data_IF_424169681573
#
_entry.id   IF_424169681573
#
_cell.length_a   1.000
_cell.length_b   1.000
_cell.length_c   1.000
_cell.angle_alpha   90.00
_cell.angle_beta   90.00
_cell.angle_gamma   90.00
#
_symmetry.space_group_name_H-M   'P 1'
#
loop_
_entity.id
_entity.type
_entity.pdbx_description
1 polymer ?
#
# COMPACT_ATOMS: atom_id res chain seq x y z
N UNK A 1 -69.50 47.44 21.56
CA UNK A 1 -68.19 48.49 20.95
C UNK A 1 -67.42 49.13 22.18
N UNK A 2 -66.45 48.89 21.88
CA UNK A 2 -64.95 49.31 22.95
C UNK A 2 -65.10 50.34 24.22
N UNK A 3 -64.83 49.94 25.05
CA UNK A 3 -64.12 50.19 26.09
C UNK A 3 -62.74 49.84 26.84
N UNK A 4 -61.78 51.45 26.68
CA UNK A 4 -60.77 51.38 27.29
C UNK A 4 -60.18 50.96 28.65
N UNK A 5 -59.29 50.05 29.14
CA UNK A 5 -58.76 51.04 30.20
C UNK A 5 -57.37 50.25 30.56
N UNK A 6 -56.23 50.53 30.54
CA UNK A 6 -54.92 50.21 31.30
C UNK A 6 -54.92 49.23 32.24
N UNK A 7 -53.59 48.22 31.36
CA UNK A 7 -52.55 48.81 32.53
C UNK A 7 -51.93 47.66 33.70
N UNK A 8 -51.26 46.99 33.94
CA UNK A 8 -50.36 46.89 34.92
C UNK A 8 -48.83 46.10 34.47
N UNK A 9 -48.01 46.71 34.59
CA UNK A 9 -46.70 46.24 34.21
C UNK A 9 -46.36 45.30 35.23
N UNK A 10 -46.17 43.91 35.01
CA UNK A 10 -45.45 42.69 35.86
C UNK A 10 -44.01 42.75 35.25
N UNK A 11 -42.97 42.95 35.96
CA UNK A 11 -41.33 42.93 35.86
C UNK A 11 -41.53 41.02 35.95
N UNK A 12 -41.23 40.70 34.72
CA UNK A 12 -40.77 39.05 34.27
C UNK A 12 -39.28 39.33 34.15
N UNK A 13 -38.67 38.18 35.24
CA UNK A 13 -37.51 38.28 34.89
C UNK A 13 -37.23 37.07 33.98
N UNK A 14 -36.76 37.72 32.37
CA UNK A 14 -36.05 37.05 31.44
C UNK A 14 -34.45 36.59 31.73
N UNK A 15 -34.78 35.42 32.21
CA UNK A 15 -33.34 34.12 32.08
C UNK A 15 -33.64 33.81 30.69
N UNK A 16 -32.39 34.75 29.67
CA UNK A 16 -31.96 34.30 28.87
C UNK A 16 -31.24 33.10 28.81
N UNK A 17 -31.73 32.11 28.23
CA UNK A 17 -30.80 30.63 27.75
C UNK A 17 -29.31 31.38 26.79
N UNK A 18 -28.45 31.10 27.63
CA UNK A 18 -27.00 31.04 26.63
C UNK A 18 -26.72 30.19 25.74
N UNK A 19 -26.99 30.87 24.25
CA UNK A 19 -27.24 30.09 23.25
C UNK A 19 -25.57 29.74 23.43
N UNK A 20 -25.85 28.04 23.20
CA UNK A 20 -24.39 27.75 22.84
C UNK A 20 -23.56 28.13 21.39
N UNK A 21 -23.11 29.18 21.26
CA UNK A 21 -22.15 29.29 20.24
C UNK A 21 -21.76 28.12 19.53
N UNK A 22 -21.81 28.09 18.47
CA UNK A 22 -21.38 26.71 17.80
C UNK A 22 -19.96 26.73 17.92
N UNK A 23 -19.46 25.89 18.48
CA UNK A 23 -18.06 25.49 18.81
C UNK A 23 -17.11 25.79 17.50
N UNK A 24 -16.51 27.32 17.71
CA UNK A 24 -15.12 27.50 16.66
C UNK A 24 -14.61 25.62 17.26
N UNK A 25 -14.29 24.61 16.83
CA UNK A 25 -13.74 23.78 16.65
C UNK A 25 -12.26 24.42 16.85
N UNK A 26 -11.81 24.37 18.15
CA UNK A 26 -10.31 24.90 17.92
C UNK A 26 -9.62 24.31 16.90
N UNK A 27 -9.15 25.18 16.11
CA UNK A 27 -8.24 24.41 15.23
C UNK A 27 -7.05 23.99 16.06
N UNK A 28 -6.67 23.38 16.18
CA UNK A 28 -5.56 23.06 17.41
C UNK A 28 -4.55 23.69 16.48
N UNK A 29 -3.39 24.37 17.56
CA UNK A 29 -2.12 24.87 16.51
C UNK A 29 -1.50 23.55 16.10
N UNK A 30 -0.90 23.93 15.36
CA UNK A 30 -0.20 22.98 14.41
C UNK A 30 0.55 21.73 15.23
N UNK A 31 0.47 21.09 15.53
CA UNK A 31 1.06 20.17 16.67
C UNK A 31 2.39 19.93 16.29
N UNK A 32 3.23 20.46 17.24
CA UNK A 32 5.10 19.94 17.39
C UNK A 32 4.92 18.69 16.36
N UNK A 33 5.42 18.32 14.81
CA UNK A 33 5.33 17.44 14.56
C UNK A 33 7.15 17.06 14.75
N UNK A 34 7.66 17.93 15.32
CA UNK A 34 9.27 17.85 15.26
C UNK A 34 9.25 16.68 16.82
N UNK A 35 8.54 16.85 18.02
CA UNK A 35 8.26 16.59 18.93
C UNK A 35 7.97 15.11 19.11
N UNK A 36 6.49 15.12 18.16
CA UNK A 36 6.29 13.67 17.79
C UNK A 36 6.82 13.17 17.03
N UNK A 37 8.08 13.51 16.23
CA UNK A 37 8.86 12.65 15.61
C UNK A 37 10.05 11.77 16.30
N UNK A 38 10.36 12.71 17.14
CA UNK A 38 11.24 12.49 18.07
C UNK A 38 11.37 11.59 19.68
N UNK A 39 9.76 11.78 19.82
CA UNK A 39 8.92 10.31 20.76
C UNK A 39 9.53 9.20 20.22
N UNK A 40 10.06 8.41 20.78
CA UNK A 40 10.39 6.41 20.35
C UNK A 40 9.46 6.28 20.64
N UNK A 41 7.96 6.67 21.74
CA UNK A 41 6.74 6.63 22.17
C UNK A 41 5.71 7.35 21.21
N UNK A 42 5.81 7.71 20.39
CA UNK A 42 4.79 7.77 19.32
C UNK A 42 4.24 7.08 18.78
N UNK A 43 2.95 6.69 18.64
CA UNK A 43 1.83 5.91 17.75
C UNK A 43 3.09 5.74 16.76
N UNK A 44 3.43 6.04 15.86
CA UNK A 44 4.14 5.93 14.55
C UNK A 44 5.17 4.99 14.36
N UNK A 45 6.18 5.57 15.58
CA UNK A 45 7.54 4.62 16.32
C UNK A 45 6.64 3.21 16.77
N UNK A 46 5.98 3.30 17.20
CA UNK A 46 5.31 1.78 17.80
C UNK A 46 4.64 1.24 16.47
N UNK A 47 3.75 1.29 15.88
CA UNK A 47 3.09 0.85 15.25
C UNK A 47 3.63 -0.20 13.83
N UNK A 48 4.94 -0.16 13.58
CA UNK A 48 5.67 -0.83 13.17
C UNK A 48 6.37 -2.37 13.82
N UNK A 49 5.76 -2.07 14.87
CA UNK A 49 6.00 -3.36 15.49
C UNK A 49 4.48 -4.60 15.50
N UNK A 50 3.58 -4.14 15.69
CA UNK A 50 2.32 -4.54 15.26
C UNK A 50 2.83 -5.16 14.02
N UNK A 51 2.93 -5.09 12.93
CA UNK A 51 2.74 -5.83 11.48
C UNK A 51 3.46 -7.02 11.65
N UNK A 52 4.98 -7.49 12.45
CA UNK A 52 5.81 -8.20 12.52
C UNK A 52 5.17 -9.34 13.26
N UNK A 53 4.72 -9.05 14.57
CA UNK A 53 3.84 -9.79 15.53
C UNK A 53 2.88 -10.29 15.28
N UNK A 54 1.63 -9.79 13.86
CA UNK A 54 0.34 -9.73 13.73
C UNK A 54 0.50 -10.16 12.27
N UNK A 55 1.47 -9.98 11.70
CA UNK A 55 0.82 -10.21 10.13
C UNK A 55 2.21 -10.33 9.19
N UNK A 56 3.51 -10.62 10.11
CA UNK A 56 4.95 -11.19 9.94
C UNK A 56 5.65 -12.40 10.37
N UNK A 57 6.70 -12.44 9.85
CA UNK A 57 7.43 -13.71 10.68
C UNK A 57 8.25 -13.12 11.39
N UNK A 58 8.30 -13.87 12.63
CA UNK A 58 9.00 -13.67 13.66
C UNK A 58 10.66 -13.99 13.30
N UNK A 59 11.13 -13.31 12.31
CA UNK A 59 12.57 -13.18 12.41
C UNK A 59 13.13 -11.93 12.60
N UNK A 60 13.59 -12.24 13.92
CA UNK A 60 14.18 -10.72 14.54
C UNK A 60 14.41 -9.36 13.55
N UNK A 61 13.44 -8.79 14.24
CA UNK A 61 13.22 -6.59 13.90
C UNK A 61 14.39 -6.43 13.43
N UNK A 62 15.39 -6.93 14.63
CA UNK A 62 16.92 -6.18 14.88
C UNK A 62 17.88 -6.56 13.71
N UNK A 63 17.78 -7.63 12.63
CA UNK A 63 18.61 -7.64 11.53
C UNK A 63 17.91 -8.15 10.18
N UNK A 64 17.51 -7.38 9.30
CA UNK A 64 16.48 -7.78 8.02
C UNK A 64 15.73 -8.08 7.87
N UNK A 65 14.47 -7.24 7.70
CA UNK A 65 13.58 -7.29 7.60
C UNK A 65 12.91 -7.86 5.88
N UNK A 66 13.74 -7.99 5.59
CA UNK A 66 13.21 -7.79 3.61
C UNK A 66 13.31 -9.63 3.30
N UNK A 67 13.53 -10.90 4.38
CA UNK A 67 13.53 -12.08 4.05
C UNK A 67 11.87 -12.64 3.99
N UNK A 68 11.07 -12.34 5.30
CA UNK A 68 9.40 -12.48 5.09
C UNK A 68 7.96 -12.12 4.27
N UNK A 69 8.50 -10.77 3.58
CA UNK A 69 8.09 -10.20 3.04
C UNK A 69 8.00 -10.20 1.49
N UNK A 70 8.75 -11.18 1.17
CA UNK A 70 8.76 -11.85 -0.49
C UNK A 70 7.98 -13.04 -0.72
N UNK A 71 7.46 -12.50 -1.91
CA UNK A 71 6.62 -13.43 -2.14
C UNK A 71 6.32 -13.73 -3.52
N UNK A 72 5.37 -14.35 -4.41
CA UNK A 72 5.60 -14.40 -6.20
C UNK A 72 3.81 -14.57 -6.24
N UNK A 73 3.49 -13.97 -7.42
CA UNK A 73 2.34 -14.25 -8.45
C UNK A 73 2.45 -15.97 -8.92
N UNK A 74 1.60 -16.48 -9.12
CA UNK A 74 1.51 -17.88 -9.47
C UNK A 74 1.96 -17.54 -11.22
N UNK A 75 0.85 -16.84 -12.15
CA UNK A 75 0.94 -16.46 -12.90
C UNK A 75 1.21 -14.89 -13.37
N UNK A 76 1.54 -14.55 -14.52
CA UNK A 76 1.68 -13.45 -15.25
C UNK A 76 0.47 -12.54 -15.20
N UNK A 77 -0.62 -13.46 -16.12
CA UNK A 77 -2.02 -12.70 -16.40
C UNK A 77 -2.76 -12.95 -15.19
N UNK A 78 -2.20 -13.02 -13.46
CA UNK A 78 -3.32 -12.96 -12.19
C UNK A 78 -2.12 -12.39 -11.76
N UNK A 79 -2.62 -10.94 -11.27
CA UNK A 79 -1.84 -10.18 -10.42
C UNK A 79 -2.57 -9.81 -9.24
N UNK A 80 -3.76 -10.60 -9.07
CA UNK A 80 -4.65 -10.56 -7.46
C UNK A 80 -4.14 -11.38 -6.34
N UNK A 81 -3.33 -12.14 -6.55
CA UNK A 81 -2.85 -12.86 -5.20
C UNK A 81 -1.59 -13.47 -5.19
N UNK A 82 -0.45 -12.91 -4.77
CA UNK A 82 0.98 -12.94 -4.09
C UNK A 82 1.11 -13.90 -3.11
N UNK A 83 1.74 -15.22 -2.91
CA UNK A 83 2.05 -15.85 -1.82
C UNK A 83 3.22 -15.53 -1.41
N UNK A 84 3.47 -15.39 -0.36
CA UNK A 84 4.94 -15.25 0.45
C UNK A 84 5.50 -16.36 0.76
N UNK A 85 7.15 -16.62 0.54
CA UNK A 85 7.97 -17.41 0.68
C UNK A 85 7.50 -17.84 2.15
N UNK A 86 7.61 -17.47 3.03
CA UNK A 86 7.82 -17.27 3.99
C UNK A 86 6.05 -17.97 4.89
N UNK A 87 5.37 -17.97 4.32
CA UNK A 87 3.75 -18.28 4.35
C UNK A 87 3.23 -16.98 4.55
N UNK A 88 1.52 -17.30 4.22
CA UNK A 88 0.85 -15.64 4.13
C UNK A 88 0.55 -15.11 2.80
N UNK A 89 -0.13 -14.46 2.22
CA UNK A 89 -0.92 -13.87 1.61
C UNK A 89 -1.09 -12.63 1.42
N UNK A 90 -0.76 -11.99 0.05
CA UNK A 90 -1.13 -10.56 -0.02
C UNK A 90 -2.39 -10.73 -1.30
N UNK A 91 -4.03 -10.24 -0.63
CA UNK A 91 -4.17 -10.22 -2.13
C UNK A 91 -4.62 -8.78 -2.53
N UNK A 92 -4.49 -8.78 -3.34
CA UNK A 92 -5.07 -6.94 -3.79
C UNK A 92 -6.00 -6.98 -4.91
N UNK A 93 -7.13 -5.81 -3.55
CA UNK A 93 -8.53 -5.28 -3.81
C UNK A 93 -9.10 -5.81 -5.69
N UNK A 94 -7.70 -4.52 -6.34
CA UNK A 94 -7.51 -4.33 -7.89
C UNK A 94 -6.45 -4.52 -8.12
N UNK A 95 -6.24 -5.41 -8.62
CA UNK A 95 -4.75 -5.98 -9.51
C UNK A 95 -4.77 -5.68 -10.71
N UNK A 96 -3.63 -4.86 -10.43
CA UNK A 96 -3.26 -4.20 -11.71
C UNK A 96 -2.71 -4.65 -12.91
N UNK A 97 -3.70 -3.97 -14.10
CA UNK A 97 -3.11 -4.37 -15.71
C UNK A 97 -1.74 -4.15 -15.47
N UNK A 98 -0.96 -4.46 -16.55
CA UNK A 98 0.34 -4.19 -17.17
C UNK A 98 0.42 -2.95 -17.72
N UNK A 99 -0.47 -2.39 -18.36
CA UNK A 99 -0.83 -0.94 -18.55
C UNK A 99 -0.48 0.19 -17.73
N UNK A 100 -0.68 -0.54 -16.51
CA UNK A 100 -0.94 0.50 -15.51
C UNK A 100 0.69 0.52 -14.46
N UNK A 101 1.65 -0.29 -15.07
CA UNK A 101 2.89 -0.12 -14.58
C UNK A 101 3.88 1.58 -14.93
N UNK A 102 4.23 2.16 -14.17
CA UNK A 102 4.83 1.80 -12.85
C UNK A 102 3.39 2.39 -12.42
N UNK A 103 2.97 1.45 -10.97
CA UNK A 103 1.65 1.33 -10.26
C UNK A 103 1.38 2.48 -9.43
N UNK A 104 0.47 3.29 -9.49
CA UNK A 104 0.35 4.59 -8.68
C UNK A 104 -0.01 3.90 -7.19
N UNK A 105 -1.35 3.25 -7.58
CA UNK A 105 -2.21 3.31 -6.35
C UNK A 105 -2.23 1.65 -6.16
N UNK A 106 -2.72 1.59 -4.83
CA UNK A 106 -3.34 0.07 -4.64
C UNK A 106 -4.10 -0.10 -3.35
N UNK A 107 -4.60 -0.95 -3.34
CA UNK A 107 -5.27 -1.77 -2.35
C UNK A 107 -5.16 -3.19 -2.65
N UNK A 108 -4.87 -3.49 -0.96
CA UNK A 108 -4.00 -5.08 -0.89
C UNK A 108 -4.91 -5.03 0.65
N UNK A 109 -5.04 -6.81 0.78
CA UNK A 109 -5.26 -7.26 2.21
C UNK A 109 -3.98 -8.12 2.42
N UNK A 110 -3.64 -8.39 3.79
CA UNK A 110 -2.75 -9.17 4.12
C UNK A 110 -3.12 -10.24 4.74
N UNK A 111 -2.60 -11.79 4.53
CA UNK A 111 -3.32 -12.83 5.14
C UNK A 111 -2.00 -13.32 5.94
N UNK A 112 -2.52 -14.02 6.98
CA UNK A 112 -1.39 -14.77 7.71
C UNK A 112 -1.34 -16.26 6.66
N UNK A 113 -0.62 -17.26 7.67
CA UNK A 113 -0.03 -18.62 7.33
C UNK A 113 -1.55 -19.56 7.01
N UNK A 114 -2.55 -19.08 7.90
CA UNK A 114 -3.63 -19.88 7.61
C UNK A 114 -4.86 -19.47 7.05
N UNK A 115 -4.50 -18.35 5.92
CA UNK A 115 -5.28 -17.30 5.31
C UNK A 115 -6.23 -16.63 5.83
N UNK A 116 -6.22 -16.04 6.87
CA UNK A 116 -6.44 -15.30 8.00
C UNK A 116 -6.47 -14.10 8.08
N UNK A 117 -6.91 -12.91 7.81
CA UNK A 117 -7.11 -11.25 7.46
C UNK A 117 -6.19 -10.70 9.01
N UNK A 118 -5.32 -10.78 8.29
CA UNK A 118 -4.21 -10.06 9.51
C UNK A 118 -4.52 -8.48 9.70
N UNK A 119 -4.94 -8.45 8.54
CA UNK A 119 -4.30 -6.67 8.08
C UNK A 119 -4.87 -6.09 6.51
N UNK A 120 -4.97 -4.98 6.33
CA UNK A 120 -5.39 -4.42 5.14
C UNK A 120 -4.58 -3.15 4.81
N UNK A 121 -4.54 -2.49 4.06
CA UNK A 121 -3.84 -1.41 3.72
C UNK A 121 -4.31 -0.52 1.91
N UNK A 122 -4.26 0.48 2.16
CA UNK A 122 -4.32 1.31 0.41
C UNK A 122 -3.14 2.08 0.79
N UNK A 123 -2.93 2.69 -0.77
CA UNK A 123 -1.64 3.82 -1.09
C UNK A 123 -2.32 4.43 -2.36
N UNK A 124 -2.37 5.49 -2.30
CA UNK A 124 -2.80 6.70 -2.95
C UNK A 124 -1.69 7.68 -3.70
N UNK A 125 -0.42 7.71 -3.00
CA UNK A 125 0.61 8.94 -2.67
C UNK A 125 1.77 8.11 -1.35
N UNK A 126 3.13 9.10 -1.46
CA UNK A 126 3.56 8.45 -0.37
C UNK A 126 3.20 9.01 0.84
N UNK A 127 2.47 10.12 0.63
CA UNK A 127 1.81 10.55 2.13
C UNK A 127 0.33 10.58 2.10
N UNK A 128 -0.34 9.58 1.17
CA UNK A 128 -1.92 9.32 1.19
C UNK A 128 -1.59 7.76 1.13
N UNK A 129 -2.15 7.53 2.28
CA UNK A 129 -2.08 5.80 2.70
C UNK A 129 -2.91 5.36 3.94
N UNK A 130 -3.37 4.23 3.97
CA UNK A 130 -3.71 3.66 5.28
C UNK A 130 -2.97 2.21 5.44
N UNK A 131 -3.07 1.82 6.70
CA UNK A 131 -2.36 0.57 6.81
C UNK A 131 -3.31 0.05 8.45
N UNK A 132 -4.22 -1.17 8.30
CA UNK A 132 -5.35 -1.82 9.28
C UNK A 132 -4.19 -3.24 9.46
N UNK A 133 -4.12 -3.14 10.80
CA UNK A 133 -3.78 -4.50 11.18
C UNK A 133 -5.23 -4.71 12.36
N UNK A 134 -5.47 -5.67 11.70
CA UNK A 134 -6.58 -7.10 12.48
C UNK A 134 -5.77 -7.38 14.14
N UNK A 135 -6.65 -7.37 15.08
CA UNK A 135 -6.64 -7.70 16.51
C UNK A 135 -5.94 -9.08 16.80
N UNK A 136 -5.04 -9.83 17.13
CA UNK A 136 -4.74 -10.90 17.36
C UNK A 136 -5.77 -11.59 18.69
N UNK A 137 -6.28 -12.76 18.60
CA UNK A 137 -7.21 -13.19 20.29
C UNK A 137 -6.13 -13.44 21.03
N UNK A 138 -5.87 -12.42 22.01
CA UNK A 138 -5.03 -12.60 23.39
C UNK A 138 -5.25 -13.65 24.25
N UNK A 139 -6.27 -14.20 23.94
CA UNK A 139 -6.31 -15.96 24.27
C UNK A 139 -5.41 -16.75 23.76
N UNK A 140 -5.11 -16.58 22.54
CA UNK A 140 -4.17 -17.92 21.78
C UNK A 140 -3.06 -17.77 22.32
N UNK A 141 -2.71 -19.08 22.69
CA UNK A 141 -1.11 -19.66 23.16
C UNK A 141 -0.27 -19.29 22.38
N UNK A 142 -0.20 -19.14 21.29
CA UNK A 142 0.55 -18.55 20.19
C UNK A 142 0.82 -17.15 19.86
N UNK A 143 0.68 -16.01 20.56
CA UNK A 143 0.50 -14.46 20.71
C UNK A 143 1.79 -14.41 20.96
N UNK A 144 2.17 -13.21 20.13
CA UNK A 144 3.54 -12.84 20.53
C UNK A 144 4.29 -11.76 21.52
N UNK A 145 4.95 -12.23 22.08
CA UNK A 145 5.71 -11.44 22.93
C UNK A 145 6.41 -9.90 22.70
N UNK A 146 6.44 -8.88 22.86
CA UNK A 146 7.69 -7.81 22.69
C UNK A 146 9.29 -8.54 22.43
N UNK A 147 9.78 -8.27 21.89
CA UNK A 147 11.36 -8.94 21.33
C UNK A 147 12.17 -9.41 22.49
N UNK A 148 11.37 -8.68 23.89
CA UNK A 148 12.07 -8.95 25.16
C UNK A 148 11.47 -9.82 25.50
N UNK A 149 10.44 -10.53 25.45
CA UNK A 149 9.54 -11.49 25.80
C UNK A 149 8.95 -11.11 26.75
N UNK A 150 7.91 -9.77 27.28
CA UNK A 150 7.39 -9.18 27.48
C UNK A 150 5.63 -9.47 27.14
N UNK A 151 4.59 -9.30 27.99
CA UNK A 151 3.05 -9.34 26.84
C UNK A 151 3.20 -8.43 26.21
N UNK A 152 3.05 -8.11 25.30
CA UNK A 152 2.09 -7.32 24.35
C UNK A 152 1.53 -6.11 24.95
N UNK A 153 1.01 -5.66 26.79
CA UNK A 153 0.53 -4.87 27.42
C UNK A 153 0.60 -2.69 26.89
N UNK A 154 1.54 -2.44 26.36
CA UNK A 154 1.77 -1.46 26.11
C UNK A 154 1.76 -0.88 24.44
N UNK A 155 2.28 -1.35 23.37
CA UNK A 155 2.20 -0.79 22.38
C UNK A 155 1.90 -1.59 20.97
N UNK A 156 1.07 -1.19 21.03
CA UNK A 156 -0.28 -1.26 19.89
C UNK A 156 -0.86 -2.60 19.29
N UNK A 157 -2.19 -2.45 19.73
CA UNK A 157 -2.59 -4.31 19.39
C UNK A 157 -3.66 -4.70 18.43
N UNK A 158 -3.33 -3.79 16.87
CA UNK A 158 -4.40 -3.51 15.74
C UNK A 158 -5.00 -2.59 15.77
N UNK A 159 -5.40 -2.25 14.88
CA UNK A 159 -6.59 -0.39 14.15
C UNK A 159 -5.60 -0.20 13.03
N UNK A 160 -5.98 0.99 12.44
CA UNK A 160 -5.73 1.79 11.20
C UNK A 160 -4.86 3.10 11.61
N UNK A 161 -3.52 3.24 10.64
CA UNK A 161 -2.80 4.06 10.65
C UNK A 161 -3.07 4.94 9.51
N UNK A 162 -3.34 5.65 9.71
CA UNK A 162 -3.88 6.55 8.23
C UNK A 162 -3.13 8.10 7.99
N UNK A 163 -2.08 8.14 6.67
CA UNK A 163 -1.67 9.54 6.47
C UNK A 163 -1.95 10.04 5.24
N UNK A 164 -3.12 11.11 5.66
CA UNK A 164 -3.25 11.95 4.08
C UNK A 164 -3.19 13.14 4.11
N UNK A 165 -2.38 13.55 2.94
CA UNK A 165 -2.31 15.15 2.55
C UNK A 165 -3.10 15.37 1.53
N UNK A 166 -3.53 16.78 1.57
CA UNK A 166 -5.00 16.79 0.68
C UNK A 166 -4.39 18.21 -0.39
N UNK A 167 -2.96 17.44 -0.98
CA UNK A 167 -2.08 18.29 -1.61
C UNK A 167 -1.71 19.73 -1.19
N UNK A 168 -1.97 20.47 0.00
CA UNK A 168 -1.19 21.68 1.07
C UNK A 168 -0.15 21.04 1.50
N UNK A 169 0.61 22.42 2.73
CA UNK A 169 1.68 21.62 3.44
C UNK A 169 1.41 21.22 4.71
N UNK A 170 0.30 20.14 4.62
CA UNK A 170 -0.75 19.83 5.91
C UNK A 170 0.01 18.11 5.44
N UNK A 171 -0.65 17.59 6.47
CA UNK A 171 -0.27 16.13 7.02
C UNK A 171 -1.15 15.82 7.86
N UNK A 172 -2.43 15.16 7.71
CA UNK A 172 -3.38 14.50 8.80
C UNK A 172 -2.84 12.59 9.03
N UNK A 173 -2.34 12.62 10.37
CA UNK A 173 -1.92 11.06 10.97
C UNK A 173 -3.29 10.95 11.97
N UNK A 174 -3.67 9.82 11.46
CA UNK A 174 -4.60 9.21 12.42
C UNK A 174 -4.39 7.59 13.53
N UNK A 175 -3.71 7.85 14.29
CA UNK A 175 -3.05 7.00 15.14
C UNK A 175 -4.28 5.50 15.29
N UNK A 176 -3.62 4.23 15.07
CA UNK A 176 -4.38 3.12 15.96
C UNK A 176 -4.73 3.22 16.95
N UNK A 177 -5.74 2.90 17.70
CA UNK A 177 -6.41 2.50 19.16
C UNK A 177 -6.61 1.23 19.00
N UNK A 178 -6.34 0.81 20.71
CA UNK A 178 -6.81 -0.86 20.40
C UNK A 178 -7.89 -1.01 20.39
N UNK A 179 -8.22 -2.07 20.02
CA UNK A 179 -9.43 -2.87 19.57
C UNK A 179 -9.66 -4.00 20.38
N UNK A 180 -11.26 -3.71 21.15
CA UNK A 180 -11.65 -4.99 21.78
C UNK A 180 -11.91 -6.19 20.98
N UNK A 181 -11.87 -7.47 21.47
CA UNK A 181 -12.21 -9.05 21.06
C UNK A 181 -13.85 -8.62 19.86
N UNK A 182 -14.18 -7.92 19.82
CA UNK A 182 -14.99 -7.74 18.88
C UNK A 182 -14.53 -7.02 17.36
N UNK A 183 -13.31 -6.47 17.97
CA UNK A 183 -12.93 -5.76 16.82
C UNK A 183 -13.45 -3.96 17.34
N UNK A 184 -13.92 -3.66 17.95
CA UNK A 184 -14.51 -1.93 18.36
C UNK A 184 -12.96 -1.57 18.95
N UNK A 185 -13.21 0.09 18.40
CA UNK A 185 -12.29 0.97 19.19
C UNK A 185 -12.35 1.51 20.42
N UNK A 186 -11.42 0.93 21.67
CA UNK A 186 -11.85 1.04 23.03
C UNK A 186 -11.38 2.47 23.41
N UNK A 187 -10.93 3.51 22.34
CA UNK A 187 -10.91 4.86 22.50
C UNK A 187 -11.24 5.71 21.11
N UNK A 188 -11.46 7.25 21.48
CA UNK A 188 -11.48 8.09 19.82
C UNK A 188 -10.06 7.71 19.54
N UNK A 189 -9.82 7.44 18.37
CA UNK A 189 -8.72 7.64 17.86
C UNK A 189 -7.52 9.47 17.93
N UNK A 190 -6.62 9.23 17.96
CA UNK A 190 -5.46 10.20 18.18
C UNK A 190 -5.20 10.56 17.21
N UNK A 191 -6.00 12.02 16.51
CA UNK A 191 -5.72 12.39 14.89
C UNK A 191 -4.93 13.68 15.07
N UNK A 192 -3.81 14.16 14.39
CA UNK A 192 -3.02 14.89 14.70
C UNK A 192 -2.74 16.02 13.21
N UNK A 193 -2.78 17.04 13.19
CA UNK A 193 -2.98 17.85 12.14
C UNK A 193 -1.52 18.31 11.96
N UNK A 194 -0.08 18.32 10.94
CA UNK A 194 0.82 18.53 11.11
C UNK A 194 1.17 19.59 9.88
N UNK A 195 1.96 20.62 10.08
CA UNK A 195 2.23 21.74 9.21
C UNK A 195 3.61 21.44 8.30
N UNK A 196 3.98 20.91 7.30
CA UNK A 196 5.10 20.11 6.41
C UNK A 196 6.13 21.78 6.61
N UNK A 197 5.41 23.10 6.64
CA UNK A 197 6.35 24.59 6.52
C UNK A 197 6.88 24.09 7.87
N UNK A 198 6.74 23.46 9.24
CA UNK A 198 7.67 23.51 10.39
C UNK A 198 8.20 22.41 10.56
N UNK A 199 7.95 21.44 9.90
CA UNK A 199 9.21 20.23 9.43
C UNK A 199 10.96 20.70 8.94
N UNK A 200 10.27 21.70 7.95
CA UNK A 200 11.52 22.35 7.58
C UNK A 200 12.69 23.05 8.31
N UNK A 201 12.14 23.18 9.93
CA UNK A 201 13.00 24.15 10.93
C UNK A 201 13.61 22.47 11.90
N UNK A 202 13.33 21.63 11.06
CA UNK A 202 14.01 20.28 11.86
C UNK A 202 15.20 19.36 11.17
N UNK A 203 16.24 19.75 11.16
CA UNK A 203 17.26 19.22 10.26
C UNK A 203 17.85 17.90 10.27
N UNK A 204 17.46 17.16 11.48
CA UNK A 204 17.56 15.76 11.83
C UNK A 204 16.32 14.66 11.45
N UNK A 205 15.31 15.27 11.63
CA UNK A 205 13.82 14.38 11.36
C UNK A 205 13.06 14.40 10.23
N UNK A 206 13.59 15.49 9.27
CA UNK A 206 12.83 15.24 7.88
C UNK A 206 12.55 14.30 7.36
N UNK A 207 13.92 13.76 7.21
CA UNK A 207 14.09 11.86 6.95
C UNK A 207 12.60 10.96 7.54
N UNK A 208 12.52 11.20 8.61
CA UNK A 208 11.55 10.03 9.09
C UNK A 208 10.16 10.60 9.05
N UNK A 209 10.04 11.32 8.40
CA UNK A 209 7.97 11.72 8.14
C UNK A 209 7.48 10.88 7.40
N UNK A 210 6.42 10.47 7.87
CA UNK A 210 5.29 9.54 7.38
C UNK A 210 5.09 9.64 6.19
N UNK A 211 6.12 8.53 5.58
CA UNK A 211 6.26 8.21 4.38
C UNK A 211 6.04 6.77 3.56
N UNK A 212 4.90 6.62 2.86
CA UNK A 212 4.69 5.05 2.18
C UNK A 212 5.98 4.80 0.82
N UNK A 213 6.32 3.98 0.37
CA UNK A 213 6.99 3.37 -1.15
C UNK A 213 6.21 2.64 -2.23
N UNK A 214 5.58 2.93 -3.00
CA UNK A 214 4.90 1.98 -3.70
C UNK A 214 6.28 1.89 -5.33
N UNK A 215 6.63 1.03 -5.15
CA UNK A 215 7.50 0.91 -6.53
C UNK A 215 7.32 -0.94 -7.11
N UNK A 216 6.97 -0.06 -8.71
CA UNK A 216 6.62 -1.65 -9.34
C UNK A 216 7.16 -1.72 -10.39
N UNK A 217 7.51 -3.13 -11.43
CA UNK A 217 8.44 -3.35 -12.64
C UNK A 217 7.54 -4.06 -13.49
N UNK A 218 6.66 -3.97 -14.66
CA UNK A 218 6.55 -5.48 -15.07
C UNK A 218 7.49 -6.63 -15.49
N UNK A 219 8.68 -6.28 -15.06
CA UNK A 219 9.99 -6.80 -16.05
C UNK A 219 10.25 -6.91 -17.25
N UNK A 220 11.05 -7.75 -17.83
CA UNK A 220 11.37 -7.31 -18.96
C UNK A 220 11.92 -9.00 -19.97
N UNK A 221 11.54 -8.71 -20.88
CA UNK A 221 11.54 -10.34 -21.18
C UNK A 221 12.94 -10.84 -21.58
N UNK A 222 13.44 -12.02 -21.94
CA UNK A 222 14.75 -12.29 -22.74
C UNK A 222 14.61 -11.87 -24.01
N UNK A 223 15.63 -11.31 -24.20
CA UNK A 223 16.64 -11.07 -25.43
C UNK A 223 17.70 -11.73 -25.89
N UNK A 224 17.70 -12.08 -27.06
CA UNK A 224 19.53 -12.60 -27.80
C UNK A 224 20.55 -12.47 -27.23
N UNK A 225 20.60 -11.32 -26.53
CA UNK A 225 21.79 -10.75 -25.78
C UNK A 225 21.79 -10.47 -23.69
N UNK A 226 20.17 -10.69 -23.30
CA UNK A 226 19.70 -10.20 -22.23
C UNK A 226 18.97 -11.82 -21.36
N UNK A 227 19.22 -11.96 -20.46
CA UNK A 227 18.07 -12.88 -19.38
C UNK A 227 17.21 -12.07 -19.07
N UNK A 228 15.50 -12.63 -18.81
CA UNK A 228 14.61 -12.49 -18.04
C UNK A 228 14.93 -11.85 -16.99
N UNK A 229 14.26 -10.29 -16.84
CA UNK A 229 14.25 -9.75 -15.79
C UNK A 229 12.24 -9.97 -15.13
N UNK A 230 12.67 -10.81 -14.04
CA UNK A 230 11.64 -10.48 -13.28
C UNK A 230 10.94 -9.29 -13.47
N UNK A 231 9.26 -9.12 -12.92
CA UNK A 231 8.70 -7.45 -12.61
C UNK A 231 8.92 -8.02 -10.89
N UNK A 232 7.76 -6.59 -10.59
CA UNK A 232 7.45 -6.63 -8.95
C UNK A 232 6.94 -6.16 -8.52
N UNK A 233 5.95 -5.93 -7.74
CA UNK A 233 5.14 -4.82 -6.83
C UNK A 233 5.50 -5.11 -5.28
N UNK A 234 6.36 -3.83 -4.87
CA UNK A 234 6.89 -3.65 -3.32
C UNK A 234 6.31 -2.39 -2.66
N UNK A 235 5.72 -2.89 -1.51
CA UNK A 235 5.43 -1.98 -0.68
C UNK A 235 5.95 -1.86 0.53
N UNK A 236 6.24 -0.82 0.92
CA UNK A 236 6.86 0.02 2.16
C UNK A 236 6.82 0.90 3.12
N UNK A 237 6.70 1.16 3.86
CA UNK A 237 6.13 2.77 4.87
C UNK A 237 7.76 2.63 5.55
N UNK A 238 8.11 4.15 5.61
CA UNK A 238 8.89 4.47 6.25
C UNK A 238 8.32 4.56 7.91
N UNK A 239 9.62 4.16 8.93
CA UNK A 239 8.84 4.63 10.31
C UNK A 239 10.49 5.15 11.00
N UNK A 240 10.30 5.65 12.12
CA UNK A 240 11.81 5.82 12.93
C UNK A 240 12.46 4.72 13.25
N UNK A 241 13.73 5.15 13.64
CA UNK A 241 14.43 4.58 14.04
C UNK A 241 14.03 3.59 15.85
N UNK A 242 14.18 2.47 15.84
CA UNK A 242 13.43 1.56 17.31
C UNK A 242 14.12 2.47 18.94
N UNK A 243 14.89 3.69 18.66
CA UNK A 243 16.11 4.04 19.43
C UNK A 243 15.80 5.37 19.05
N UNK A 244 16.55 6.42 20.05
CA UNK A 244 16.55 7.98 20.13
C UNK A 244 16.38 8.04 18.87
N UNK A 245 15.82 9.19 18.22
CA UNK A 245 15.90 9.58 16.65
C UNK A 245 16.45 10.40 16.15
N UNK A 246 17.30 10.96 17.77
CA UNK A 246 18.31 12.59 17.59
C UNK A 246 19.98 12.09 17.85
N UNK A 247 19.81 10.74 18.04
CA UNK A 247 21.00 10.20 17.78
C UNK A 247 21.65 10.39 16.51
N UNK A 248 22.80 10.75 16.26
CA UNK A 248 23.80 10.93 15.29
C UNK A 248 24.20 9.43 14.31
N UNK A 249 23.55 9.59 13.48
CA UNK A 249 23.69 8.48 12.51
C UNK A 249 22.72 7.68 12.64
N UNK A 250 21.40 8.24 13.64
CA UNK A 250 20.18 7.50 13.38
C UNK A 250 19.67 7.46 11.90
N UNK A 251 19.35 5.68 11.63
CA UNK A 251 18.48 5.90 10.09
C UNK A 251 17.31 5.33 10.10
N UNK A 252 16.52 5.53 8.91
CA UNK A 252 15.03 4.91 9.46
C UNK A 252 14.73 3.52 9.42
N UNK A 253 13.70 2.96 9.98
CA UNK A 253 13.33 2.22 9.66
C UNK A 253 12.53 1.95 8.32
N UNK A 254 12.94 1.41 7.28
CA UNK A 254 11.98 0.87 6.49
C UNK A 254 11.31 -0.36 6.52
N UNK A 255 9.49 -0.39 7.06
CA UNK A 255 9.14 -1.69 6.73
C UNK A 255 8.24 -2.18 5.69
N UNK A 256 9.05 -3.01 4.93
CA UNK A 256 8.37 -3.85 3.98
C UNK A 256 7.21 -4.33 4.48
N UNK A 257 6.24 -4.41 3.74
CA UNK A 257 4.78 -5.27 3.56
C UNK A 257 4.47 -6.38 2.96
N UNK A 258 5.18 -6.05 1.44
CA UNK A 258 5.19 -7.13 0.50
C UNK A 258 6.25 -6.68 -0.55
N UNK A 259 6.92 -7.71 -0.87
CA UNK A 259 7.74 -7.54 -2.12
C UNK A 259 7.66 -9.08 -3.15
N UNK A 260 6.69 -8.59 -3.67
CA UNK A 260 5.47 -9.64 -4.61
C UNK A 260 6.47 -9.99 -6.24
N UNK A 261 6.95 -10.81 -6.21
CA UNK A 261 7.42 -11.37 -8.04
C UNK A 261 6.79 -11.79 -8.85
N UNK A 262 6.55 -11.06 -9.72
CA UNK A 262 6.19 -11.28 -11.15
C UNK A 262 7.17 -11.91 -12.34
N UNK A 263 6.37 -13.15 -12.67
CA UNK A 263 7.09 -14.00 -13.54
C UNK A 263 7.61 -13.01 -14.53
N UNK A 264 8.69 -13.14 -15.54
CA UNK A 264 9.30 -12.40 -16.62
C UNK A 264 8.15 -12.32 -17.66
N UNK A 265 7.88 -11.03 -18.31
CA UNK A 265 7.25 -11.78 -19.35
C UNK A 265 7.72 -12.87 -20.47
N UNK A 266 6.93 -13.80 -21.18
CA UNK A 266 7.57 -14.19 -22.20
C UNK A 266 8.03 -13.29 -23.27
N UNK A 267 9.46 -14.51 -24.23
CA UNK A 267 9.87 -13.58 -25.09
C UNK A 267 9.28 -13.21 -26.35
N UNK A 268 9.49 -12.28 -27.44
CA UNK A 268 8.70 -11.96 -28.53
C UNK A 268 8.55 -13.56 -29.24
N UNK A 269 7.63 -13.46 -30.02
CA UNK A 269 7.70 -14.92 -30.66
C UNK A 269 7.17 -15.91 -29.74
N UNK A 270 6.54 -15.52 -29.06
CA UNK A 270 5.67 -16.24 -27.56
C UNK A 270 4.55 -15.47 -26.71
N UNK A 271 4.76 -14.05 -26.67
CA UNK A 271 3.98 -13.51 -25.87
C UNK A 271 2.51 -13.26 -25.95
N UNK A 272 2.15 -13.71 -27.38
CA UNK A 272 0.80 -13.61 -27.67
C UNK A 272 0.68 -11.83 -28.30
N UNK A 273 1.69 -11.05 -28.63
CA UNK A 273 1.25 -10.03 -28.87
C UNK A 273 1.97 -9.93 -30.46
N UNK A 274 1.64 -9.66 -32.01
CA UNK A 274 2.03 -9.49 -32.56
C UNK A 274 2.92 -8.12 -32.70
N UNK A 275 4.21 -8.22 -32.68
CA UNK A 275 5.44 -7.29 -32.65
C UNK A 275 6.89 -7.68 -33.10
N UNK A 276 7.62 -6.47 -32.96
CA UNK A 276 8.91 -7.06 -33.72
C UNK A 276 9.05 -7.11 -35.25
N UNK A 277 9.87 -7.93 -35.74
CA UNK A 277 9.09 -8.64 -37.06
C UNK A 277 8.48 -9.59 -37.92
N UNK A 278 7.53 -10.25 -36.48
CA UNK A 278 6.10 -10.57 -36.49
C UNK A 278 5.43 -10.68 -37.71
N UNK A 279 5.27 -11.70 -38.55
CA UNK A 279 3.93 -11.32 -39.71
C UNK A 279 2.59 -11.64 -39.37
N UNK A 280 2.44 -12.83 -38.12
CA UNK A 280 0.84 -12.41 -37.23
C UNK A 280 1.79 -12.66 -36.02
N UNK A 281 0.57 -13.29 -35.06
CA UNK A 281 0.72 -13.64 -33.96
C UNK A 281 1.51 -14.28 -33.24
N UNK A 282 2.93 -14.36 -32.80
CA UNK A 282 4.08 -14.90 -32.23
C UNK A 282 4.71 -16.26 -33.57
N UNK A 283 4.23 -15.41 -34.66
CA UNK A 283 5.12 -16.52 -35.82
C UNK A 283 5.49 -15.32 -36.98
N UNK A 284 6.19 -16.16 -37.98
CA UNK A 284 6.62 -15.76 -38.91
C UNK A 284 7.85 -14.63 -38.54
N UNK A 285 8.91 -13.80 -39.77
CA UNK A 285 9.80 -13.00 -39.84
C UNK A 285 11.11 -13.65 -38.80
N UNK A 286 11.73 -13.13 -37.72
CA UNK A 286 12.30 -13.71 -37.40
C UNK A 286 12.47 -15.10 -36.48
N UNK A 287 11.10 -15.56 -35.93
CA UNK A 287 10.23 -16.34 -35.40
C UNK A 287 10.53 -17.48 -35.61
N UNK A 288 11.39 -18.10 -34.77
CA UNK A 288 11.09 -19.99 -35.43
C UNK A 288 9.86 -20.62 -35.83
N UNK A 289 9.24 -19.63 -35.15
CA UNK A 289 7.75 -20.57 -35.96
C UNK A 289 6.81 -19.63 -36.62
N UNK A 290 6.72 -21.16 -37.79
CA UNK A 290 5.86 -20.53 -39.27
C UNK A 290 4.62 -20.42 -39.20
N UNK A 291 3.67 -19.13 -39.75
CA UNK A 291 3.12 -19.19 -39.48
C UNK A 291 1.96 -20.03 -40.30
N UNK A 292 0.87 -20.39 -39.72
CA UNK A 292 -0.20 -21.05 -40.28
C UNK A 292 -0.94 -20.73 -41.35
N UNK A 293 -1.85 -21.88 -42.30
CA UNK A 293 -2.62 -21.07 -43.55
C UNK A 293 -3.61 -20.18 -42.50
N UNK A 294 -4.05 -19.07 -43.52
CA UNK A 294 -4.78 -17.64 -43.37
C UNK A 294 -3.90 -16.81 -42.47
N UNK A 295 -2.95 -16.92 -41.32
CA UNK A 295 -2.28 -15.97 -40.86
C UNK A 295 -1.24 -14.99 -41.42
N UNK A 296 -0.99 -13.64 -41.25
CA UNK A 296 -0.33 -12.70 -41.66
C UNK A 296 0.81 -13.17 -42.23
N UNK A 297 1.59 -13.44 -43.53
CA UNK A 297 3.14 -13.21 -43.81
C UNK A 297 3.44 -12.13 -44.89
N UNK A 298 4.72 -12.16 -44.93
CA UNK A 298 5.77 -11.52 -45.62
C UNK A 298 6.51 -11.64 -46.94
N UNK A 299 6.73 -13.21 -46.46
CA UNK A 299 7.30 -14.13 -47.22
C UNK A 299 7.35 -15.14 -47.18
N UNK A 300 7.64 -16.10 -48.44
CA UNK A 300 6.92 -17.54 -48.19
C UNK A 300 7.82 -18.52 -46.92
N UNK A 301 8.60 -17.82 -46.69
CA UNK A 301 9.40 -18.47 -45.47
C UNK A 301 8.62 -18.48 -43.91
N UNK A 302 8.14 -17.20 -44.23
CA UNK A 302 6.97 -17.02 -43.14
C UNK A 302 5.98 -18.15 -42.87
N UNK A 303 5.58 -18.90 -43.81
CA UNK A 303 4.54 -19.50 -44.03
C UNK A 303 5.27 -20.93 -43.67
N UNK A 304 4.37 -21.99 -42.72
CA UNK A 304 4.37 -23.40 -42.52
C UNK A 304 4.55 -24.12 -44.12
N UNK A 305 3.16 -23.40 -45.32
CA UNK A 305 3.60 -23.81 -46.11
C UNK A 305 4.06 -23.59 -47.65
N UNK A 306 5.03 -22.62 -46.92
CA UNK A 306 6.24 -22.52 -47.68
C UNK A 306 5.32 -21.25 -48.90
N UNK A 307 4.03 -20.71 -49.10
CA UNK A 307 3.01 -19.95 -49.68
C UNK A 307 2.64 -18.91 -49.14
N UNK A 308 3.32 -17.53 -49.54
CA UNK A 308 2.91 -16.38 -49.01
C UNK A 308 2.17 -15.79 -49.89
N UNK A 309 0.87 -15.47 -50.06
CA UNK A 309 0.09 -14.50 -51.30
C UNK A 309 -1.03 -13.94 -51.08
N UNK A 310 -1.68 -13.01 -51.86
CA UNK A 310 -2.94 -12.32 -51.76
C UNK A 310 -4.03 -13.02 -51.73
N UNK A 311 -5.20 -13.38 -50.53
CA UNK A 311 -6.26 -13.67 -50.78
C UNK A 311 -7.50 -12.67 -50.09
N UNK A 312 -7.77 -12.67 -50.91
CA UNK A 312 -9.50 -11.41 -50.32
C UNK A 312 -8.74 -10.09 -50.20
N UNK A 313 -7.22 -9.92 -51.17
CA UNK A 313 -6.71 -8.53 -50.06
C UNK A 313 -6.24 -8.31 -48.99
N UNK A 314 -5.93 -9.52 -48.58
CA UNK A 314 -4.79 -9.83 -47.36
C UNK A 314 -3.69 -10.60 -47.49
N UNK A 315 -2.67 -10.11 -47.21
CA UNK A 315 -1.24 -11.69 -47.37
C UNK A 315 -1.41 -11.97 -46.51
N UNK A 316 -1.44 -13.47 -46.81
CA UNK A 316 -1.58 -14.36 -45.31
C UNK A 316 -1.30 -15.84 -46.15
N UNK A 317 -0.53 -16.37 -45.35
CA UNK A 317 -0.21 -17.79 -45.90
C UNK A 317 -1.33 -18.80 -46.15
N UNK A 318 -1.05 -19.29 -47.96
CA UNK A 318 -2.21 -19.85 -48.25
C UNK A 318 -1.23 -21.62 -48.10
N UNK A 319 -2.28 -22.58 -48.60
CA UNK A 319 -2.39 -23.76 -48.56
C UNK A 319 -1.24 -24.37 -50.00
#
# INVERSE_FOLDING_TARGET
MLRRAFGSVGLIALFAPLWAMPGCGTRELPQDICNWLADDNSCYARFANDIATQCGYEGNLGNDPVSSTTGYFASRDDLSLCVKNEGGQVLFGSPPAFADFPVKSIEFTLLDRDAVECGSGTYNGSQTYSITINPVDKDDPGASTNPDGTPLTDDIAGGTFTVAADGSDVIDVTCPVPLDDEGNPTSDPESFNFNKLVLDKCSLLTDFQPRAFLESSPGAPETTTTEAVPGYIRFSVLYPPAGDPTAEGAEPRLVEYFNCRIPPPPPPCEDQIQNNDETDVDCGGSCAATCAEGQGCNVDADCTSGNCGLNGGLQQCLP
#
